data_IF_568011667919
#
_entry.id   IF_568011667919
#
_cell.length_a   1.000
_cell.length_b   1.000
_cell.length_c   1.000
_cell.angle_alpha   90.00
_cell.angle_beta   90.00
_cell.angle_gamma   90.00
#
_symmetry.space_group_name_H-M   'P 1'
#
loop_
_entity.id
_entity.type
_entity.pdbx_description
1 polymer ?
#
# COMPACT_ATOMS: atom_id res chain seq x y z
N UNK A 1 -13.21 -3.23 45.67
CA UNK A 1 -12.33 -2.25 46.58
C UNK A 1 -13.81 -1.61 46.94
N UNK A 2 -14.40 -1.08 47.96
CA UNK A 2 -15.00 -0.28 48.33
C UNK A 2 -14.80 1.43 48.50
N UNK A 3 -15.36 1.73 48.23
CA UNK A 3 -15.15 3.44 47.92
C UNK A 3 -15.92 3.69 49.01
N UNK A 4 -15.66 4.33 50.17
CA UNK A 4 -16.38 5.39 51.08
C UNK A 4 -17.38 6.04 50.11
N UNK A 5 -19.22 6.33 50.33
CA UNK A 5 -20.10 6.36 49.92
C UNK A 5 -19.97 8.25 49.84
N UNK A 6 -18.87 9.02 50.33
CA UNK A 6 -19.11 10.28 50.59
C UNK A 6 -17.96 10.43 49.55
N UNK A 7 -16.65 9.63 48.79
CA UNK A 7 -16.34 10.04 48.08
C UNK A 7 -16.90 9.95 46.53
N UNK A 8 -17.96 9.20 46.45
CA UNK A 8 -18.89 8.37 45.49
C UNK A 8 -19.64 9.86 45.03
N UNK A 9 -20.48 10.20 46.31
CA UNK A 9 -21.08 11.81 46.37
C UNK A 9 -20.74 13.00 45.73
N UNK A 10 -18.93 13.07 46.16
CA UNK A 10 -18.17 13.97 46.05
C UNK A 10 -17.86 13.98 44.49
N UNK A 11 -17.44 12.95 43.80
CA UNK A 11 -16.99 12.39 42.84
C UNK A 11 -18.37 13.03 41.50
N UNK A 12 -19.62 12.41 41.92
CA UNK A 12 -20.78 12.62 41.21
C UNK A 12 -21.10 13.95 40.95
N UNK A 13 -20.85 14.69 42.16
CA UNK A 13 -21.33 16.29 42.25
C UNK A 13 -20.00 16.95 41.07
N UNK A 14 -18.74 16.54 41.67
CA UNK A 14 -17.87 17.43 40.83
C UNK A 14 -17.82 17.34 38.85
N UNK A 15 -18.41 15.85 38.92
CA UNK A 15 -18.85 15.84 37.46
C UNK A 15 -19.77 16.35 36.66
N UNK A 16 -20.72 16.79 37.77
CA UNK A 16 -22.18 17.23 37.44
C UNK A 16 -21.98 18.85 37.36
N UNK A 17 -20.98 19.03 37.99
CA UNK A 17 -20.81 20.56 38.10
C UNK A 17 -19.82 21.28 36.65
N UNK A 18 -18.70 20.10 36.64
CA UNK A 18 -18.07 19.96 35.25
C UNK A 18 -18.56 19.91 33.97
N UNK A 19 -19.51 18.99 33.75
CA UNK A 19 -20.59 19.17 32.63
C UNK A 19 -21.52 20.64 32.75
N UNK A 20 -21.82 20.98 33.67
CA UNK A 20 -22.85 22.22 33.83
C UNK A 20 -21.68 23.46 33.10
N UNK A 21 -20.39 23.58 33.49
CA UNK A 21 -19.65 24.90 33.18
C UNK A 21 -19.68 25.01 31.39
N UNK A 22 -20.51 24.54 30.65
CA UNK A 22 -20.05 24.25 29.47
C UNK A 22 -18.68 24.60 28.76
N UNK A 23 -17.98 23.85 29.07
CA UNK A 23 -16.73 23.84 28.48
C UNK A 23 -16.94 23.64 27.01
N UNK A 24 -16.22 24.34 26.41
CA UNK A 24 -15.94 24.37 24.47
C UNK A 24 -15.93 22.07 24.50
N UNK A 25 -16.34 21.49 24.04
CA UNK A 25 -15.98 20.35 23.76
C UNK A 25 -14.63 20.26 22.98
N UNK A 26 -13.86 19.00 23.12
CA UNK A 26 -13.06 18.60 22.00
C UNK A 26 -12.82 19.35 20.59
N UNK A 27 -14.42 18.61 20.22
CA UNK A 27 -14.74 19.13 18.86
C UNK A 27 -14.64 20.42 18.39
N UNK A 28 -14.84 21.28 19.84
CA UNK A 28 -14.60 22.85 19.32
C UNK A 28 -13.15 23.97 19.17
N UNK A 29 -12.34 23.07 19.70
CA UNK A 29 -10.68 23.41 20.07
C UNK A 29 -10.35 23.80 18.62
N UNK A 30 -9.59 24.65 18.62
CA UNK A 30 -9.11 25.75 17.88
C UNK A 30 -8.05 24.44 17.09
N UNK A 31 -7.27 23.55 17.57
CA UNK A 31 -6.84 22.73 17.00
C UNK A 31 -7.76 21.27 15.89
N UNK A 32 -8.93 21.64 17.15
CA UNK A 32 -9.84 19.93 16.22
C UNK A 32 -10.36 20.85 14.77
N UNK A 33 -10.52 22.09 15.13
CA UNK A 33 -11.05 22.94 13.35
C UNK A 33 -10.28 23.95 13.09
N UNK A 34 -8.73 23.20 12.83
CA UNK A 34 -7.68 24.12 12.44
C UNK A 34 -7.83 23.65 10.73
N UNK A 35 -8.08 24.39 9.77
CA UNK A 35 -7.78 23.81 8.35
C UNK A 35 -6.43 23.90 7.71
N UNK A 36 -4.81 23.23 7.42
CA UNK A 36 -4.23 23.09 6.98
C UNK A 36 -4.43 23.29 5.63
N UNK A 37 -3.79 24.17 5.10
CA UNK A 37 -3.62 24.22 3.58
C UNK A 37 -3.08 23.65 2.87
N UNK A 38 -3.72 22.88 1.50
CA UNK A 38 -3.24 21.62 0.98
C UNK A 38 -1.89 22.35 0.44
N UNK A 39 -0.63 21.28 0.23
CA UNK A 39 0.99 21.10 0.36
C UNK A 39 0.69 22.08 -1.42
N UNK A 40 1.74 22.76 -1.82
CA UNK A 40 2.34 23.13 -3.05
C UNK A 40 2.62 21.66 -3.50
N UNK A 41 2.67 20.76 -4.47
CA UNK A 41 3.03 19.56 -4.84
C UNK A 41 4.07 19.98 -6.00
N UNK A 42 5.70 19.50 -5.78
CA UNK A 42 6.26 19.49 -6.94
C UNK A 42 6.26 18.22 -8.00
N UNK A 43 6.69 18.80 -9.35
CA UNK A 43 6.28 18.14 -10.61
C UNK A 43 7.40 16.75 -10.05
N UNK A 44 6.71 15.30 -10.23
CA UNK A 44 7.90 14.41 -9.77
C UNK A 44 8.59 14.24 -11.33
N UNK A 45 9.76 13.58 -10.57
CA UNK A 45 11.25 13.58 -11.78
C UNK A 45 10.75 11.75 -12.38
N UNK A 46 10.35 11.99 -13.38
CA UNK A 46 10.04 10.87 -14.17
C UNK A 46 11.29 10.60 -14.97
N UNK A 47 10.84 9.07 -14.78
CA UNK A 47 11.70 8.23 -15.77
C UNK A 47 10.76 7.39 -16.99
N UNK A 48 11.87 7.11 -17.69
CA UNK A 48 11.84 6.19 -18.94
C UNK A 48 11.27 4.65 -18.54
N UNK A 49 10.14 4.32 -19.19
CA UNK A 49 10.00 2.77 -19.05
C UNK A 49 10.81 2.09 -19.87
N UNK A 50 11.62 1.22 -19.43
CA UNK A 50 12.66 0.17 -20.19
C UNK A 50 13.98 0.49 -19.60
N UNK A 51 13.92 1.49 -18.95
CA UNK A 51 15.84 2.24 -18.50
C UNK A 51 16.15 1.15 -17.29
N UNK A 52 17.00 1.59 -17.13
CA UNK A 52 17.68 0.82 -15.84
C UNK A 52 17.11 0.77 -14.71
N UNK A 53 16.72 -0.14 -14.12
CA UNK A 53 16.12 -0.41 -13.05
C UNK A 53 16.49 0.23 -11.76
N UNK A 54 15.28 0.52 -11.29
CA UNK A 54 15.87 1.90 -9.81
C UNK A 54 14.83 1.50 -8.41
N UNK A 55 15.19 1.87 -7.83
CA UNK A 55 14.83 1.63 -6.35
C UNK A 55 13.47 2.64 -6.31
N UNK A 56 12.05 2.13 -6.47
CA UNK A 56 11.46 2.93 -5.89
C UNK A 56 11.10 4.16 -4.69
N UNK A 57 11.89 3.35 -3.78
CA UNK A 57 12.10 4.13 -2.64
C UNK A 57 13.41 5.68 -2.74
N UNK A 58 14.23 5.29 -3.83
CA UNK A 58 14.72 6.09 -3.92
C UNK A 58 14.13 7.58 -4.85
N UNK A 59 13.66 7.42 -5.59
CA UNK A 59 12.49 8.67 -6.04
C UNK A 59 11.43 9.23 -4.73
N UNK A 60 11.11 8.17 -3.93
CA UNK A 60 10.23 8.68 -3.29
C UNK A 60 10.86 9.59 -2.40
N UNK A 61 12.01 9.13 -1.83
CA UNK A 61 13.08 9.70 -0.83
C UNK A 61 13.20 11.56 -1.57
N UNK A 62 13.79 11.45 -2.79
CA UNK A 62 13.75 12.72 -3.29
C UNK A 62 12.94 13.63 -3.49
N UNK A 63 11.45 13.07 -4.02
CA UNK A 63 10.24 13.45 -3.95
C UNK A 63 9.48 14.34 -2.93
N UNK A 64 9.80 13.27 -1.50
CA UNK A 64 9.52 13.93 -0.21
C UNK A 64 10.00 14.97 -0.01
N UNK A 65 11.97 14.79 -0.19
CA UNK A 65 12.40 16.38 0.51
C UNK A 65 11.98 17.24 -0.40
N UNK A 66 11.98 17.45 -1.61
CA UNK A 66 11.61 18.72 -2.53
C UNK A 66 10.06 19.24 -1.91
N UNK A 67 9.09 17.82 -1.69
CA UNK A 67 7.65 18.22 -1.11
C UNK A 67 7.99 19.33 0.44
N UNK A 68 8.94 18.77 1.73
CA UNK A 68 9.00 19.77 2.53
C UNK A 68 9.69 21.02 2.17
N UNK A 69 10.83 21.22 1.21
CA UNK A 69 11.09 22.15 0.71
C UNK A 69 10.10 22.81 -0.11
N UNK A 70 9.66 22.93 -0.87
CA UNK A 70 8.39 23.86 -1.50
C UNK A 70 7.34 24.23 -0.27
N UNK A 71 7.22 23.75 1.05
CA UNK A 71 6.44 24.06 1.59
C UNK A 71 6.95 24.64 3.43
N UNK A 72 7.54 25.40 3.36
CA UNK A 72 8.39 25.93 4.53
C UNK A 72 7.76 25.76 6.12
N UNK A 73 6.18 26.26 5.55
CA UNK A 73 5.19 26.52 6.62
C UNK A 73 3.95 25.53 6.93
N UNK A 74 4.51 24.45 6.29
CA UNK A 74 4.17 23.16 6.70
C UNK A 74 5.26 22.03 7.55
N UNK A 75 4.99 22.06 8.78
CA UNK A 75 6.17 21.43 9.33
C UNK A 75 6.55 20.13 9.23
N UNK A 76 7.36 19.36 8.63
CA UNK A 76 7.60 18.15 8.46
C UNK A 76 7.19 17.27 9.58
N UNK A 77 7.09 15.82 9.96
CA UNK A 77 7.38 14.89 10.74
C UNK A 77 7.34 13.60 9.86
N UNK A 78 8.53 12.73 10.41
CA UNK A 78 8.75 11.30 9.64
C UNK A 78 8.67 10.93 11.05
N UNK A 79 8.18 9.44 11.03
CA UNK A 79 8.27 8.43 12.03
C UNK A 79 9.26 6.96 11.45
N UNK A 80 9.77 6.40 11.74
CA UNK A 80 10.68 5.20 11.47
C UNK A 80 10.96 4.48 12.95
N UNK A 81 10.77 3.23 12.93
CA UNK A 81 10.96 2.69 13.98
C UNK A 81 12.20 2.06 14.03
N UNK A 82 12.50 1.57 12.60
CA UNK A 82 13.82 0.86 12.05
C UNK A 82 14.87 2.10 11.54
N UNK A 83 15.51 1.64 10.53
CA UNK A 83 16.75 2.42 10.15
C UNK A 83 16.08 3.12 9.10
N UNK A 84 15.94 4.43 9.06
CA UNK A 84 15.27 5.44 7.95
C UNK A 84 16.24 5.27 6.30
N UNK A 85 17.71 5.14 6.76
CA UNK A 85 18.96 5.05 5.78
C UNK A 85 18.62 3.27 4.90
N UNK A 86 18.20 2.54 6.30
CA UNK A 86 18.15 0.85 5.37
C UNK A 86 16.71 1.01 4.61
N UNK A 87 16.06 2.22 4.98
CA UNK A 87 15.20 2.13 4.28
C UNK A 87 14.86 3.03 2.67
N UNK A 88 15.83 3.40 2.26
CA UNK A 88 16.22 4.15 1.32
C UNK A 88 15.92 5.67 1.12
N UNK A 89 15.41 6.13 2.63
CA UNK A 89 15.40 7.32 2.98
C UNK A 89 16.19 8.13 3.53
N UNK A 90 17.56 8.09 3.05
CA UNK A 90 19.17 8.80 3.22
C UNK A 90 19.09 10.14 2.99
N UNK A 91 18.16 10.63 2.07
CA UNK A 91 17.89 12.21 1.60
C UNK A 91 17.48 13.03 2.63
N UNK A 92 16.14 11.89 3.15
CA UNK A 92 14.99 12.51 3.79
C UNK A 92 15.78 12.51 4.98
N UNK A 93 16.65 11.76 5.77
CA UNK A 93 17.30 11.37 6.78
C UNK A 93 18.51 12.85 7.20
N UNK A 94 19.30 13.34 6.11
CA UNK A 94 20.12 14.31 5.84
C UNK A 94 19.53 15.74 6.07
N UNK A 95 18.23 15.68 5.44
CA UNK A 95 17.43 16.79 5.19
C UNK A 95 16.52 17.52 6.67
N UNK A 96 16.37 16.94 7.29
CA UNK A 96 15.54 16.84 8.66
C UNK A 96 15.77 16.11 9.52
N UNK A 97 16.82 15.53 9.60
CA UNK A 97 18.09 14.94 10.72
C UNK A 97 16.74 14.20 11.76
N UNK A 98 17.85 13.23 13.05
CA UNK A 98 16.89 12.80 14.02
C UNK A 98 16.37 13.90 15.07
N UNK A 99 15.59 13.63 15.90
CA UNK A 99 15.24 14.75 16.80
C UNK A 99 15.82 14.10 18.00
N UNK A 100 16.66 14.85 18.32
CA UNK A 100 17.23 14.27 19.79
C UNK A 100 17.93 15.28 20.66
N UNK A 101 17.65 15.03 21.76
CA UNK A 101 18.13 16.13 23.21
C UNK A 101 19.84 16.16 22.86
N UNK A 102 20.58 15.44 23.05
CA UNK A 102 21.83 15.89 22.70
C UNK A 102 22.74 15.64 21.42
N UNK A 103 22.75 16.35 20.46
CA UNK A 103 23.27 15.91 19.01
C UNK A 103 24.23 15.25 19.10
N UNK A 104 24.92 14.08 18.30
CA UNK A 104 26.48 14.23 17.81
C UNK A 104 27.14 14.94 16.99
N UNK A 105 28.17 15.41 16.82
CA UNK A 105 28.87 16.10 15.92
C UNK A 105 28.69 14.66 14.34
N UNK A 106 28.62 15.48 13.33
CA UNK A 106 28.99 14.46 12.43
C UNK A 106 28.19 13.80 11.98
N UNK A 107 27.13 13.56 12.83
CA UNK A 107 25.75 12.34 12.62
C UNK A 107 24.08 13.05 12.22
N UNK A 108 23.40 12.77 11.29
CA UNK A 108 22.42 13.62 10.88
C UNK A 108 21.13 14.22 12.17
N UNK A 109 21.89 14.73 13.39
CA UNK A 109 21.08 14.95 14.29
C UNK A 109 20.91 16.30 14.71
N UNK A 110 19.84 16.57 15.21
CA UNK A 110 19.53 17.96 15.79
C UNK A 110 18.04 18.02 16.76
N UNK A 111 18.01 18.79 18.16
CA UNK A 111 17.13 19.23 18.84
C UNK A 111 15.82 19.07 18.34
N UNK A 112 15.89 20.39 17.03
CA UNK A 112 15.10 20.81 16.47
C UNK A 112 14.57 19.51 14.95
N UNK A 113 15.10 18.42 14.69
CA UNK A 113 15.39 17.44 13.93
C UNK A 113 13.50 17.24 14.12
N UNK A 114 13.42 16.55 12.98
CA UNK A 114 11.79 16.14 12.08
C UNK A 114 11.99 14.79 11.77
N UNK A 115 13.11 13.64 12.28
CA UNK A 115 12.74 12.19 12.05
C UNK A 115 12.17 12.09 13.21
N UNK A 116 11.88 11.27 13.71
CA UNK A 116 11.43 10.59 15.08
C UNK A 116 11.49 9.04 14.65
N UNK A 117 12.67 8.83 15.74
CA UNK A 117 13.55 7.15 15.54
C UNK A 117 13.21 6.56 17.06
N UNK A 118 12.43 5.82 17.54
CA UNK A 118 12.33 4.92 18.79
C UNK A 118 11.87 3.53 18.19
N UNK A 119 12.64 2.40 18.66
CA UNK A 119 11.95 0.87 18.32
C UNK A 119 10.61 0.56 19.41
N UNK A 120 9.97 1.48 18.69
CA UNK A 120 8.13 1.18 19.10
C UNK A 120 7.72 1.61 17.90
N UNK A 121 6.99 0.87 17.36
CA UNK A 121 6.14 1.38 15.65
C UNK A 121 5.22 2.35 16.29
N UNK A 122 4.36 1.96 17.50
CA UNK A 122 2.79 2.79 17.94
C UNK A 122 3.45 4.16 17.83
N UNK A 123 4.68 4.27 18.85
CA UNK A 123 4.91 5.58 19.65
C UNK A 123 5.32 6.43 18.15
N UNK A 124 6.04 5.90 16.83
CA UNK A 124 6.32 6.72 16.04
C UNK A 124 5.46 6.98 15.08
N UNK A 125 4.09 6.11 14.72
CA UNK A 125 3.27 6.45 13.81
C UNK A 125 2.03 7.68 14.96
N UNK A 126 2.07 7.34 16.18
CA UNK A 126 1.46 8.26 17.03
C UNK A 126 2.13 9.84 17.29
N UNK A 127 3.11 10.01 17.27
CA UNK A 127 4.18 10.84 16.64
C UNK A 127 3.96 11.40 15.72
N UNK A 128 3.82 10.74 14.48
CA UNK A 128 3.38 11.30 13.00
C UNK A 128 1.54 11.57 13.23
N UNK A 129 1.19 11.12 13.17
CA UNK A 129 -0.34 11.43 13.62
C UNK A 129 -0.83 12.61 14.33
N UNK A 130 -0.05 12.56 15.42
CA UNK A 130 -0.04 13.85 16.59
C UNK A 130 0.29 15.48 15.78
N UNK A 131 1.27 15.29 14.79
CA UNK A 131 1.05 16.72 13.83
C UNK A 131 0.08 16.65 12.89
N UNK A 132 -0.94 17.67 13.52
CA UNK A 132 -2.10 17.84 12.66
C UNK A 132 -2.26 18.59 12.15
N UNK A 133 -0.61 19.85 12.55
CA UNK A 133 -0.49 21.16 11.26
C UNK A 133 0.39 20.78 10.26
N UNK A 134 0.73 19.93 10.03
CA UNK A 134 2.13 19.36 8.57
C UNK A 134 1.77 18.43 7.63
N UNK A 135 3.19 18.15 7.16
CA UNK A 135 3.31 17.07 6.34
C UNK A 135 4.05 16.00 7.31
N UNK A 136 3.07 15.29 6.89
CA UNK A 136 3.45 13.88 7.55
C UNK A 136 4.09 12.77 7.40
N UNK A 137 4.90 11.87 7.62
CA UNK A 137 5.18 10.43 6.82
C UNK A 137 5.71 9.45 7.70
N UNK A 138 5.07 8.38 7.69
CA UNK A 138 5.52 6.83 8.51
C UNK A 138 6.08 6.01 7.35
N UNK A 139 7.20 5.31 7.83
CA UNK A 139 8.16 4.80 7.18
C UNK A 139 8.38 3.35 8.01
N UNK A 140 8.17 2.28 7.61
CA UNK A 140 8.79 0.87 8.23
C UNK A 140 8.73 -0.14 7.20
N UNK A 141 9.46 -1.37 8.25
CA UNK A 141 8.87 -2.66 7.34
C UNK A 141 8.19 -3.35 7.67
N UNK A 142 7.28 -3.76 6.58
CA UNK A 142 5.87 -4.40 6.07
C UNK A 142 5.42 -5.33 7.43
N UNK A 143 6.33 -6.66 7.99
CA UNK A 143 6.11 -7.31 8.78
C UNK A 143 6.02 -6.58 10.64
N UNK A 144 6.62 -5.43 10.40
CA UNK A 144 6.41 -4.63 11.79
C UNK A 144 5.21 -3.64 11.86
N UNK A 145 4.90 -3.22 10.08
CA UNK A 145 3.96 -2.08 10.50
C UNK A 145 2.09 -2.59 11.41
N UNK A 146 1.94 -3.94 11.48
CA UNK A 146 0.97 -4.30 12.04
C UNK A 146 0.64 -3.68 13.63
N UNK A 147 1.90 -4.00 14.58
CA UNK A 147 1.92 -3.47 15.92
C UNK A 147 1.04 -1.74 15.55
N UNK A 148 1.16 -1.09 14.46
CA UNK A 148 0.78 0.64 14.24
C UNK A 148 -0.82 0.58 14.16
N UNK A 149 -1.02 -0.88 13.83
CA UNK A 149 -2.68 -0.83 13.60
C UNK A 149 -3.88 -0.28 14.25
N UNK A 150 -3.60 -0.31 15.54
CA UNK A 150 -4.04 0.83 16.82
C UNK A 150 -4.41 2.10 16.85
N UNK A 151 -2.81 2.75 16.62
CA UNK A 151 -3.43 4.29 16.36
C UNK A 151 -3.64 5.11 15.00
N UNK A 152 -3.28 3.65 13.97
CA UNK A 152 -4.19 4.04 12.54
C UNK A 152 -5.85 3.55 12.73
N UNK A 153 -6.03 2.56 13.51
CA UNK A 153 -7.44 2.96 13.35
C UNK A 153 -8.36 3.62 14.02
N UNK A 154 -7.53 4.55 15.54
CA UNK A 154 -8.04 4.83 15.52
C UNK A 154 -8.17 6.63 15.31
N UNK A 155 -7.09 6.85 14.28
CA UNK A 155 -7.35 8.23 13.09
C UNK A 155 -7.98 7.86 11.94
N UNK A 156 -8.29 6.84 11.98
CA UNK A 156 -9.32 6.47 10.69
C UNK A 156 -11.13 6.82 11.50
N UNK A 157 -10.84 5.90 12.29
CA UNK A 157 -12.24 6.50 13.08
C UNK A 157 -12.67 7.56 13.52
N UNK A 158 -11.85 8.57 14.04
CA UNK A 158 -11.67 9.93 14.06
C UNK A 158 -11.84 10.59 12.70
N UNK A 159 -11.20 10.13 11.46
CA UNK A 159 -11.62 11.42 10.65
C UNK A 159 -12.83 10.66 9.43
N UNK A 160 -13.14 9.53 9.79
CA UNK A 160 -14.72 9.10 9.46
C UNK A 160 -15.75 9.54 10.15
N UNK A 161 -15.71 10.10 11.50
CA UNK A 161 -16.72 10.57 12.23
C UNK A 161 -16.80 11.61 11.86
N UNK A 162 -15.55 12.32 11.59
CA UNK A 162 -15.75 14.27 10.69
C UNK A 162 -16.94 14.74 9.92
N UNK A 163 -16.43 13.26 8.80
CA UNK A 163 -17.26 13.08 7.73
C UNK A 163 -18.81 13.21 7.97
N UNK A 164 -19.08 11.93 8.76
CA UNK A 164 -20.91 11.80 9.44
C UNK A 164 -21.46 12.66 9.88
N UNK A 165 -20.22 13.75 10.75
CA UNK A 165 -20.92 14.90 10.91
C UNK A 165 -21.16 16.18 9.70
N UNK A 166 -20.54 15.82 8.52
CA UNK A 166 -20.70 17.16 7.86
C UNK A 166 -19.41 17.91 7.51
N UNK A 167 -18.20 17.42 8.76
CA UNK A 167 -16.82 17.99 8.48
C UNK A 167 -16.12 17.37 7.79
N UNK A 168 -15.42 18.18 7.17
CA UNK A 168 -14.18 17.66 6.59
C UNK A 168 -12.74 18.02 7.36
N UNK A 169 -11.91 16.38 7.53
CA UNK A 169 -10.82 16.60 7.99
C UNK A 169 -9.75 18.28 8.04
N UNK A 170 -9.79 18.83 8.73
CA UNK A 170 -8.94 19.62 8.75
C UNK A 170 -6.79 19.57 8.26
N UNK A 171 -6.86 18.57 8.54
CA UNK A 171 -5.24 18.41 8.41
C UNK A 171 -5.23 17.12 7.42
N UNK A 172 -3.54 16.95 6.40
CA UNK A 172 -3.13 16.40 5.86
C UNK A 172 -3.31 14.74 5.52
N UNK A 173 -3.86 14.11 4.96
CA UNK A 173 -3.51 12.67 4.61
C UNK A 173 -2.38 12.22 5.10
N UNK A 174 -2.01 11.20 5.65
CA UNK A 174 -1.18 10.64 6.30
C UNK A 174 -0.55 9.46 5.52
N UNK A 175 0.48 9.50 4.49
CA UNK A 175 1.21 8.02 4.18
C UNK A 175 1.57 7.22 5.16
N UNK A 176 1.62 6.02 4.81
CA UNK A 176 1.83 4.95 5.83
C UNK A 176 3.08 3.97 4.61
N UNK A 177 4.60 4.10 4.45
CA UNK A 177 5.15 3.83 3.59
C UNK A 177 5.76 2.12 4.37
N UNK A 178 5.55 1.01 3.49
CA UNK A 178 5.83 -0.49 4.17
C UNK A 178 6.46 -0.58 3.00
N UNK A 179 7.93 -0.96 3.54
CA UNK A 179 8.98 -1.41 2.50
C UNK A 179 9.87 -2.79 3.27
N UNK A 180 11.01 -2.96 2.60
CA UNK A 180 11.52 -4.20 2.95
C UNK A 180 10.19 -5.67 3.27
N UNK A 181 9.37 -5.32 2.00
CA UNK A 181 8.07 -6.10 1.93
C UNK A 181 8.20 -7.64 2.30
N UNK A 182 6.89 -7.99 2.55
CA UNK A 182 7.21 -9.88 2.55
C UNK A 182 7.95 -10.44 1.16
N UNK A 183 7.81 -10.17 0.13
CA UNK A 183 8.60 -10.84 -1.30
C UNK A 183 9.71 -10.40 -1.36
N UNK A 184 10.30 -9.44 -0.79
CA UNK A 184 11.70 -8.99 -0.45
C UNK A 184 12.67 -9.50 0.39
N UNK A 185 12.38 -9.73 1.78
CA UNK A 185 12.87 -9.92 2.89
C UNK A 185 13.02 -11.01 3.36
N UNK A 186 13.19 -12.36 2.38
CA UNK A 186 13.50 -13.43 2.29
C UNK A 186 14.84 -13.96 3.34
N UNK A 187 15.63 -13.07 3.49
CA UNK A 187 16.72 -13.19 4.28
C UNK A 187 16.58 -12.91 5.81
N UNK A 188 15.75 -12.75 6.38
CA UNK A 188 15.21 -12.81 7.49
C UNK A 188 14.34 -13.17 8.15
N UNK A 189 13.80 -14.29 7.73
CA UNK A 189 13.12 -15.34 7.38
C UNK A 189 11.70 -15.11 7.61
N UNK A 190 10.64 -15.69 8.49
CA UNK A 190 9.13 -15.86 8.50
C UNK A 190 8.63 -14.63 8.90
N UNK A 191 10.15 -14.34 10.31
CA UNK A 191 9.59 -13.37 11.14
C UNK A 191 9.71 -11.75 10.47
N UNK A 192 9.74 -11.43 9.36
CA UNK A 192 10.04 -10.09 8.83
C UNK A 192 9.04 -10.58 6.93
N UNK A 193 8.14 -11.68 7.20
CA UNK A 193 7.01 -12.03 6.05
C UNK A 193 5.93 -11.73 6.38
N UNK A 194 5.01 -10.81 6.20
CA UNK A 194 4.25 -10.79 6.91
C UNK A 194 3.41 -9.21 6.21
N UNK A 195 2.35 -10.02 5.02
CA UNK A 195 1.06 -8.45 4.61
C UNK A 195 0.08 -7.97 5.78
N UNK A 196 -0.15 -8.90 6.36
CA UNK A 196 -1.56 -8.21 7.70
C UNK A 196 -1.70 -6.79 7.34
N UNK A 197 -0.37 -5.86 7.98
CA UNK A 197 -0.78 -4.82 7.84
C UNK A 197 -1.92 -3.66 6.97
N UNK A 198 -1.47 -4.69 5.15
CA UNK A 198 -2.09 -3.82 4.16
C UNK A 198 -3.64 -5.02 4.53
N UNK A 199 -3.67 -5.67 4.65
CA UNK A 199 -4.96 -6.90 4.49
C UNK A 199 -5.58 -5.97 5.78
N UNK A 200 -5.65 -5.74 6.81
CA UNK A 200 -6.39 -5.24 7.89
C UNK A 200 -6.23 -4.01 7.44
N UNK A 201 -5.82 -3.03 6.87
CA UNK A 201 -6.44 -1.82 6.56
C UNK A 201 -7.23 -1.53 4.94
N UNK A 202 -7.72 -2.79 4.17
CA UNK A 202 -8.15 -2.99 3.59
C UNK A 202 -9.31 -3.69 3.58
N UNK A 203 -9.64 -4.23 5.05
CA UNK A 203 -10.95 -4.01 5.81
C UNK A 203 -11.55 -2.81 6.50
N UNK A 204 -10.96 -1.79 6.49
CA UNK A 204 -11.21 -0.62 7.07
C UNK A 204 -11.97 0.03 5.82
N UNK A 205 -13.02 1.65 6.16
CA UNK A 205 -13.47 2.37 5.63
C UNK A 205 -12.85 2.69 4.73
N UNK A 206 -13.03 2.74 3.29
CA UNK A 206 -12.03 2.95 2.09
C UNK A 206 -11.98 4.32 1.91
N UNK A 207 -13.31 5.36 2.06
CA UNK A 207 -12.88 6.59 1.92
C UNK A 207 -11.90 7.70 3.07
N UNK A 208 -11.45 6.26 3.95
CA UNK A 208 -10.38 7.02 5.04
C UNK A 208 -9.26 6.55 5.30
N UNK A 209 -9.27 4.69 4.94
CA UNK A 209 -8.50 3.73 4.09
C UNK A 209 -7.77 3.66 3.29
N UNK A 210 -6.65 3.93 2.86
CA UNK A 210 -6.29 3.35 1.76
C UNK A 210 -4.82 2.43 1.52
N UNK A 211 -5.08 1.31 0.43
CA UNK A 211 -4.01 0.33 0.37
C UNK A 211 -3.74 0.54 -1.26
N UNK A 212 -2.46 1.40 -1.36
CA UNK A 212 -1.96 1.66 -2.78
C UNK A 212 -0.48 0.59 -2.54
N UNK A 213 -1.12 -0.36 -4.33
CA UNK A 213 0.19 -0.69 -4.48
C UNK A 213 1.36 -0.49 -5.49
N UNK A 214 2.14 0.69 -5.32
CA UNK A 214 3.16 1.06 -6.82
C UNK A 214 4.06 0.08 -7.05
N UNK A 215 4.03 0.33 -8.39
CA UNK A 215 4.94 -0.90 -9.18
C UNK A 215 6.04 -0.76 -9.63
N UNK A 216 6.34 0.25 -9.87
CA UNK A 216 7.38 1.26 -9.99
C UNK A 216 7.99 2.41 -9.46
N UNK A 217 8.85 2.89 -9.66
CA UNK A 217 9.51 4.28 -8.96
C UNK A 217 8.62 5.33 -10.08
N UNK A 218 7.68 5.42 -11.02
CA UNK A 218 6.76 6.83 -11.39
C UNK A 218 5.71 6.38 -10.54
N UNK A 219 5.08 5.31 -10.31
CA UNK A 219 3.34 5.26 -9.62
C UNK A 219 4.02 5.07 -8.44
N UNK A 220 5.25 5.00 -7.97
CA UNK A 220 5.46 5.46 -6.56
C UNK A 220 5.32 6.72 -6.10
N UNK A 221 6.27 7.26 -6.80
CA UNK A 221 6.49 8.94 -6.71
C UNK A 221 5.00 9.90 -6.95
N UNK A 222 4.13 9.10 -8.07
CA UNK A 222 2.82 9.85 -8.36
C UNK A 222 1.77 9.48 -6.76
N UNK A 223 1.86 8.60 -6.38
CA UNK A 223 1.25 8.12 -5.25
C UNK A 223 1.27 9.04 -4.10
N UNK A 224 2.78 9.98 -4.00
CA UNK A 224 2.54 10.98 -2.63
C UNK A 224 1.69 11.69 -2.97
N UNK A 225 1.83 12.80 -3.69
CA UNK A 225 1.16 14.16 -4.40
C UNK A 225 -0.31 13.67 -4.42
N UNK A 226 -0.83 12.26 -5.35
CA UNK A 226 -2.17 11.72 -5.12
C UNK A 226 -2.84 12.09 -3.34
N UNK A 227 -1.74 11.41 -2.13
CA UNK A 227 -2.21 10.92 -1.13
C UNK A 227 -2.47 12.79 -0.22
N UNK A 228 -1.24 13.71 -0.69
CA UNK A 228 -0.81 14.59 -0.11
C UNK A 228 -1.95 15.87 -0.73
N UNK A 229 -2.57 15.40 -1.67
CA UNK A 229 -4.04 16.23 -2.08
C UNK A 229 -5.37 16.05 -1.52
N UNK A 230 -5.68 14.99 -0.36
CA UNK A 230 -6.34 14.50 0.28
C UNK A 230 -6.30 15.00 1.84
N UNK A 231 -7.70 14.77 2.08
CA UNK A 231 -7.37 15.30 3.89
C UNK A 231 -8.01 13.71 4.96
N UNK A 232 -6.96 13.90 5.65
CA UNK A 232 -7.83 13.07 6.71
C UNK A 232 -7.44 11.11 6.63
N UNK A 233 -6.95 11.07 5.81
CA UNK A 233 -6.99 9.23 5.19
C UNK A 233 -5.63 9.09 5.73
N UNK A 234 -5.99 7.73 5.96
CA UNK A 234 -4.39 7.07 6.01
C UNK A 234 -4.04 6.65 4.70
N UNK A 235 -3.03 6.48 3.48
CA UNK A 235 -2.63 5.83 2.53
C UNK A 235 -1.34 4.88 3.07
N UNK A 236 -1.53 3.68 3.24
CA UNK A 236 -0.52 2.62 3.29
C UNK A 236 0.14 2.30 1.57
N UNK A 237 1.09 2.81 1.70
CA UNK A 237 1.78 2.19 0.37
C UNK A 237 2.88 1.05 0.47
N UNK A 238 2.56 0.28 0.02
CA UNK A 238 3.63 -0.87 -0.39
C UNK A 238 4.38 -1.08 -1.54
N UNK A 239 5.46 -0.56 -1.21
CA UNK A 239 7.12 0.19 -2.22
C UNK A 239 7.76 -0.96 -1.58
N UNK A 240 8.50 -1.63 -2.75
CA UNK A 240 9.22 -2.21 -3.38
C UNK A 240 10.85 -1.35 -2.98
N UNK A 241 12.04 -1.88 -2.07
CA UNK A 241 13.08 -1.22 -2.11
C UNK A 241 14.01 -1.37 -2.70
N UNK A 242 14.14 -2.67 -3.39
CA UNK A 242 14.81 -3.32 -4.54
C UNK A 242 14.06 -2.71 -5.59
N UNK A 243 15.94 -2.79 -6.43
CA UNK A 243 14.95 -2.10 -8.08
C UNK A 243 14.24 -2.99 -8.26
N UNK A 244 13.09 -2.39 -9.65
CA UNK A 244 12.80 -2.71 -10.30
C UNK A 244 12.44 -2.11 -11.84
N UNK A 245 11.88 -2.98 -12.76
CA UNK A 245 12.09 -2.04 -14.00
C UNK A 245 10.94 -1.15 -13.91
N UNK A 246 10.94 0.15 -14.41
CA UNK A 246 9.79 0.96 -15.09
C UNK A 246 8.96 0.39 -16.04
N UNK A 247 7.75 0.20 -15.46
CA UNK A 247 6.71 -0.30 -16.53
C UNK A 247 5.78 0.55 -17.27
N UNK A 248 5.46 2.33 -15.97
CA UNK A 248 4.48 3.13 -16.43
C UNK A 248 5.35 3.96 -16.33
N UNK A 249 5.50 4.99 -17.97
CA UNK A 249 5.67 6.36 -18.32
C UNK A 249 4.68 7.27 -17.07
N UNK A 250 5.43 8.41 -17.05
CA UNK A 250 4.66 9.53 -16.10
C UNK A 250 3.32 9.95 -16.33
N UNK A 251 2.55 9.68 -17.32
CA UNK A 251 1.34 10.07 -17.94
C UNK A 251 0.78 8.74 -17.51
N UNK A 252 1.18 7.72 -17.53
CA UNK A 252 0.78 6.51 -17.17
C UNK A 252 -0.01 6.16 -16.16
N UNK A 253 1.35 6.71 -15.48
CA UNK A 253 1.36 6.50 -13.64
C UNK A 253 0.48 7.16 -13.40
N UNK A 254 0.03 8.65 -13.76
CA UNK A 254 -1.16 9.79 -13.33
C UNK A 254 -2.31 9.07 -13.19
N UNK A 255 -1.97 8.22 -14.77
CA UNK A 255 -3.81 7.57 -14.85
C UNK A 255 -3.98 6.58 -14.29
N UNK A 256 -3.15 5.69 -13.52
CA UNK A 256 -3.15 4.38 -13.25
C UNK A 256 -3.61 5.06 -11.77
N UNK A 257 -2.82 5.99 -11.05
CA UNK A 257 -3.01 6.44 -9.89
C UNK A 257 -4.57 7.15 -9.24
N UNK A 258 -4.94 8.20 -11.12
CA UNK A 258 -6.31 8.46 -10.32
C UNK A 258 -7.46 7.70 -10.74
N UNK A 259 -7.39 6.10 -11.44
CA UNK A 259 -8.19 5.48 -11.97
C UNK A 259 -8.11 4.00 -11.09
N UNK A 260 -7.44 4.30 -9.99
CA UNK A 260 -7.15 2.44 -9.43
C UNK A 260 -6.59 1.44 -9.59
N UNK A 261 -6.50 1.27 -11.18
CA UNK A 261 -6.45 0.23 -12.29
C UNK A 261 -5.90 0.79 -13.87
N UNK A 262 -5.90 0.01 -14.44
CA UNK A 262 -5.30 -0.10 -15.72
C UNK A 262 -5.04 -1.08 -16.80
N UNK A 263 -5.24 -1.26 -17.68
CA UNK A 263 -4.82 -2.58 -18.46
C UNK A 263 -3.39 -2.31 -18.81
N UNK A 264 -2.08 -3.08 -18.83
CA UNK A 264 -0.74 -3.25 -19.35
C UNK A 264 -0.77 -3.70 -20.47
N UNK A 265 -1.20 -4.80 -20.43
CA UNK A 265 -0.54 -5.79 -21.76
C UNK A 265 -1.59 -6.28 -22.03
N UNK A 266 -1.87 -6.56 -23.66
CA UNK A 266 -2.82 -7.04 -24.53
C UNK A 266 -3.74 -6.68 -24.87
N UNK A 267 -4.93 -7.36 -25.26
CA UNK A 267 -6.38 -6.51 -25.76
C UNK A 267 -7.45 -7.09 -25.11
N UNK A 268 -8.08 -6.44 -23.97
CA UNK A 268 -9.53 -7.10 -23.31
C UNK A 268 -10.52 -7.51 -24.42
N UNK A 269 -10.62 -6.85 -25.52
CA UNK A 269 -11.42 -7.57 -26.47
C UNK A 269 -11.00 -9.13 -27.64
N UNK A 270 -9.43 -9.27 -26.88
CA UNK A 270 -9.62 -10.34 -27.71
C UNK A 270 -9.18 -11.71 -27.30
N UNK A 271 -8.53 -11.18 -25.58
CA UNK A 271 -8.42 -12.17 -24.46
C UNK A 271 -9.31 -13.03 -24.21
N UNK A 272 -8.35 -14.04 -24.05
CA UNK A 272 -9.43 -15.54 -23.41
C UNK A 272 -9.17 -16.01 -22.01
N UNK A 273 -8.23 -15.13 -21.69
CA UNK A 273 -8.09 -14.90 -20.20
C UNK A 273 -7.60 -13.48 -19.48
N UNK A 274 -7.89 -12.94 -18.20
CA UNK A 274 -6.98 -12.04 -18.05
C UNK A 274 -6.33 -12.29 -16.65
N UNK A 275 -4.67 -11.70 -16.48
CA UNK A 275 -4.26 -12.01 -15.16
C UNK A 275 -4.03 -10.49 -14.85
N UNK A 276 -4.69 -10.26 -13.36
CA UNK A 276 -4.97 -8.81 -12.70
C UNK A 276 -3.66 -9.50 -11.80
N UNK A 277 -3.14 -8.30 -11.59
CA UNK A 277 -1.41 -8.18 -10.64
C UNK A 277 -1.47 -7.31 -10.09
N UNK A 278 -1.62 -7.47 -8.44
CA UNK A 278 -1.21 -6.44 -7.52
C UNK A 278 -0.11 -6.24 -6.84
N UNK A 279 0.89 -5.86 -6.66
CA UNK A 279 1.92 -5.63 -6.31
C UNK A 279 3.32 -5.85 -7.54
N UNK A 280 4.46 -4.74 -7.15
CA UNK A 280 5.52 -4.38 -8.28
C UNK A 280 5.86 -6.00 -8.96
N UNK A 281 6.14 -7.15 -7.69
CA UNK A 281 6.69 -8.24 -8.51
C UNK A 281 5.74 -9.35 -9.17
N UNK A 282 4.65 -9.24 -8.76
CA UNK A 282 3.18 -9.76 -9.27
C UNK A 282 3.06 -9.31 -10.67
N UNK A 283 3.50 -8.15 -10.84
CA UNK A 283 2.80 -7.19 -12.12
C UNK A 283 4.31 -8.13 -13.25
N UNK A 284 5.45 -8.15 -12.58
CA UNK A 284 6.82 -8.68 -13.64
C UNK A 284 6.19 -10.21 -14.39
N UNK A 285 5.91 -11.04 -13.08
CA UNK A 285 5.38 -12.31 -13.11
C UNK A 285 4.06 -11.89 -13.86
N UNK A 286 3.22 -11.40 -13.67
CA UNK A 286 2.02 -11.16 -14.99
C UNK A 286 2.32 -11.43 -16.54
N UNK A 287 3.48 -10.42 -16.59
CA UNK A 287 4.13 -9.70 -18.03
C UNK A 287 4.33 -10.93 -18.52
N UNK A 288 5.44 -11.71 -17.61
CA UNK A 288 6.34 -13.02 -18.58
C UNK A 288 5.37 -13.43 -18.51
N UNK A 289 4.12 -14.04 -17.87
CA UNK A 289 3.06 -15.05 -17.91
C UNK A 289 2.50 -14.54 -19.57
N UNK A 290 2.37 -13.82 -19.64
CA UNK A 290 1.39 -12.95 -20.75
C UNK A 290 2.73 -13.24 -22.05
N UNK A 291 3.40 -12.95 -22.54
CA UNK A 291 4.40 -12.70 -23.33
C UNK A 291 4.31 -14.55 -23.62
N UNK A 292 4.71 -15.48 -22.85
CA UNK A 292 4.84 -17.24 -22.90
C UNK A 292 3.23 -17.48 -23.42
N UNK A 293 2.17 -16.85 -23.08
CA UNK A 293 0.68 -17.19 -23.47
C UNK A 293 0.73 -16.80 -24.67
N UNK A 294 1.05 -15.37 -24.89
CA UNK A 294 1.22 -14.77 -26.72
C UNK A 294 1.62 -15.77 -27.51
N UNK A 295 2.92 -16.11 -27.29
CA UNK A 295 4.19 -16.84 -27.79
C UNK A 295 3.18 -18.48 -27.70
N UNK A 296 2.52 -18.56 -27.46
CA UNK A 296 1.82 -20.44 -27.67
C UNK A 296 0.40 -20.37 -27.99
N UNK A 297 -0.57 -18.71 -28.54
CA UNK A 297 -1.55 -18.47 -29.30
C UNK A 297 -2.56 -19.14 -28.22
N UNK A 298 -2.36 -18.48 -27.06
CA UNK A 298 -3.22 -18.25 -26.25
C UNK A 298 -3.15 -17.11 -25.92
N UNK A 299 -4.26 -15.53 -26.46
CA UNK A 299 -4.46 -14.24 -26.59
C UNK A 299 -5.10 -14.62 -24.64
N UNK A 300 -3.99 -13.63 -24.18
CA UNK A 300 -4.14 -13.28 -22.91
C UNK A 300 -4.24 -11.52 -22.46
N UNK A 301 -4.98 -11.12 -21.67
CA UNK A 301 -4.58 -9.44 -21.67
C UNK A 301 -4.09 -9.57 -19.88
N UNK A 302 -3.54 -8.31 -19.68
CA UNK A 302 -2.97 -8.10 -18.28
C UNK A 302 -3.24 -6.60 -17.80
N UNK A 303 -3.98 -6.62 -16.61
CA UNK A 303 -4.39 -5.30 -15.48
C UNK A 303 -3.59 -5.30 -14.19
N UNK A 304 -3.59 -4.26 -13.95
CA UNK A 304 -3.16 -4.19 -12.58
C UNK A 304 -3.75 -2.93 -12.14
N UNK A 305 -3.94 -3.42 -10.43
CA UNK A 305 -4.99 -3.11 -9.85
C UNK A 305 -3.91 -2.14 -8.91
N UNK A 306 -3.59 -1.14 -9.21
CA UNK A 306 -3.28 -0.14 -7.90
C UNK A 306 -3.86 -0.04 -6.83
N UNK A 307 -4.95 0.38 -6.54
CA UNK A 307 -5.91 0.65 -5.12
C UNK A 307 -6.65 -0.39 -5.05
N UNK A 308 -6.76 -1.64 -5.09
CA UNK A 308 -7.91 -2.25 -4.56
C UNK A 308 -9.07 -2.35 -3.83
N UNK A 309 -8.98 -1.36 -2.73
CA UNK A 309 -10.09 -0.68 -2.15
C UNK A 309 -11.43 -0.05 -2.91
N UNK A 310 -10.98 0.48 -4.10
CA UNK A 310 -11.86 1.16 -5.31
C UNK A 310 -12.73 0.30 -6.05
N UNK A 311 -12.13 -1.33 -5.96
CA UNK A 311 -12.93 -1.79 -6.98
C UNK A 311 -13.80 -3.13 -5.69
N UNK A 312 -13.88 -2.87 -4.06
CA UNK A 312 -14.91 -3.41 -3.34
C UNK A 312 -16.02 -2.88 -3.73
N UNK A 313 -16.55 -3.87 -3.08
CA UNK A 313 -18.75 -3.55 -2.71
C UNK A 313 -18.40 -2.65 -2.05
N UNK A 314 -19.43 -1.22 -2.43
CA UNK A 314 -19.45 -0.12 -1.07
C UNK A 314 -20.02 -0.28 -0.06
N UNK A 315 -19.96 0.00 1.00
CA UNK A 315 -20.78 -0.38 2.30
C UNK A 315 -21.70 0.17 2.76
N UNK A 316 -21.52 1.95 2.11
CA UNK A 316 -22.37 3.01 2.47
C UNK A 316 -21.73 4.42 1.54
N UNK A 317 -22.52 5.57 1.69
CA UNK A 317 -22.92 6.44 0.89
C UNK A 317 -21.42 7.29 0.40
N UNK A 318 -20.17 7.12 1.30
CA UNK A 318 -19.21 7.15 1.69
C UNK A 318 -18.08 6.76 0.72
N UNK A 319 -18.36 5.37 0.47
CA UNK A 319 -17.26 4.30 -0.08
C UNK A 319 -18.17 4.44 -1.80
N UNK A 320 -19.70 4.21 -1.77
CA UNK A 320 -19.85 4.99 -3.09
C UNK A 320 -19.13 6.09 -3.77
N UNK A 321 -18.75 7.25 -3.51
CA UNK A 321 -18.09 8.15 -3.95
C UNK A 321 -16.71 7.83 -4.60
N UNK A 322 -16.29 6.87 -4.07
CA UNK A 322 -14.73 6.49 -3.97
C UNK A 322 -14.56 5.00 -4.88
N UNK A 323 -15.67 4.12 -5.06
CA UNK A 323 -15.44 2.75 -5.35
C UNK A 323 -15.90 3.26 -7.10
N UNK A 324 -14.95 2.78 -8.01
CA UNK A 324 -15.36 2.36 -9.23
C UNK A 324 -16.85 2.06 -9.78
N UNK A 325 -17.26 3.04 -10.36
CA UNK A 325 -18.52 2.88 -11.17
C UNK A 325 -18.69 1.48 -12.18
N UNK A 326 -19.95 1.29 -12.01
CA UNK A 326 -20.10 -0.25 -12.37
C UNK A 326 -19.70 -0.34 -14.47
N UNK A 327 -19.98 0.86 -14.97
CA UNK A 327 -19.49 0.99 -16.46
C UNK A 327 -17.97 0.86 -16.86
N UNK A 328 -17.45 1.43 -15.59
CA UNK A 328 -15.80 1.76 -16.43
C UNK A 328 -15.59 0.70 -15.82
N UNK A 329 -15.48 -0.20 -14.60
CA UNK A 329 -15.42 -1.57 -14.21
C UNK A 329 -15.39 -2.57 -15.12
N UNK A 330 -16.64 -2.56 -15.87
CA UNK A 330 -16.81 -3.81 -17.05
C UNK A 330 -16.14 -3.19 -18.25
N UNK A 331 -15.61 -2.26 -18.69
CA UNK A 331 -14.58 -2.15 -19.53
C UNK A 331 -12.88 -2.80 -19.42
N UNK A 332 -13.27 -2.68 -18.37
CA UNK A 332 -11.69 -3.47 -17.88
C UNK A 332 -11.41 -4.64 -17.34
N UNK A 333 -12.63 -5.15 -16.47
CA UNK A 333 -12.90 -6.05 -15.83
C UNK A 333 -14.47 -7.19 -16.70
N UNK A 334 -14.52 -6.92 -17.62
CA UNK A 334 -15.49 -8.28 -18.55
C UNK A 334 -16.23 -8.85 -17.56
N UNK A 335 -17.37 -9.22 -17.41
CA UNK A 335 -17.81 -10.98 -16.96
C UNK A 335 -17.73 -11.86 -17.20
N UNK A 336 -17.55 -12.24 -18.34
CA UNK A 336 -17.67 -13.51 -19.52
C UNK A 336 -15.99 -13.80 -19.35
N UNK A 337 -15.16 -13.02 -18.91
CA UNK A 337 -13.87 -13.15 -18.87
C UNK A 337 -12.87 -13.56 -17.97
N UNK A 338 -12.61 -15.35 -18.19
CA UNK A 338 -11.96 -16.18 -16.90
C UNK A 338 -10.75 -15.42 -16.31
N UNK A 339 -10.34 -15.22 -14.81
CA UNK A 339 -9.16 -14.49 -14.15
C UNK A 339 -8.32 -15.30 -13.66
N UNK A 340 -6.90 -14.78 -13.80
CA UNK A 340 -6.40 -15.22 -12.60
C UNK A 340 -6.01 -14.03 -11.89
N UNK A 341 -5.69 -14.02 -10.67
CA UNK A 341 -5.39 -12.89 -9.64
C UNK A 341 -4.19 -13.28 -9.23
N UNK A 342 -2.91 -12.48 -9.17
CA UNK A 342 -1.56 -12.35 -8.71
C UNK A 342 -1.41 -11.42 -7.38
N UNK A 343 -1.47 -11.53 -6.38
CA UNK A 343 -1.57 -10.75 -4.95
C UNK A 343 -0.45 -10.24 -4.59
N UNK A 344 0.08 -9.36 -4.01
CA UNK A 344 0.89 -9.42 -2.81
C UNK A 344 0.75 -9.94 -1.63
N UNK A 345 -0.75 -9.72 -0.98
CA UNK A 345 -0.94 -10.33 -0.27
C UNK A 345 -1.48 -11.69 -0.16
N UNK A 346 -2.13 -12.02 1.17
CA UNK A 346 -2.79 -13.63 1.06
C UNK A 346 -3.69 -13.21 0.00
N UNK A 347 -4.27 -14.94 -0.20
CA UNK A 347 -5.18 -14.79 -1.58
C UNK A 347 -6.91 -14.26 -1.12
N UNK A 348 -6.97 -14.90 0.59
CA UNK A 348 -8.51 -14.82 0.83
C UNK A 348 -8.40 -13.50 1.25
N UNK A 349 -8.06 -12.79 1.70
CA UNK A 349 -8.05 -11.17 1.95
C UNK A 349 -8.87 -10.54 0.74
N UNK A 350 -7.85 -10.21 0.07
CA UNK A 350 -7.84 -9.82 -1.53
C UNK A 350 -8.98 -10.44 -2.45
N UNK A 351 -9.36 -11.85 -2.21
CA UNK A 351 -10.76 -12.35 -3.17
C UNK A 351 -11.77 -11.67 -2.49
N UNK A 352 -12.33 -11.53 -0.97
CA UNK A 352 -13.24 -10.75 -0.97
C UNK A 352 -13.23 -9.28 -0.81
N UNK A 353 -11.96 -8.60 -0.83
CA UNK A 353 -11.90 -6.95 -1.26
C UNK A 353 -12.54 -6.81 -3.21
N UNK A 354 -11.80 -8.07 -3.30
CA UNK A 354 -12.10 -7.53 -5.01
C UNK A 354 -13.38 -8.97 -5.75
N UNK A 355 -13.88 -9.03 -4.79
CA UNK A 355 -15.30 -9.80 -4.92
C UNK A 355 -16.49 -9.26 -6.59
N UNK A 356 -16.51 -7.99 -6.53
CA UNK A 356 -16.91 -7.24 -7.91
C UNK A 356 -16.40 -7.98 -9.10
N UNK A 357 -14.41 -7.73 -9.02
CA UNK A 357 -13.75 -8.66 -10.11
C UNK A 357 -13.85 -10.55 -9.98
N UNK A 358 -14.14 -10.59 -9.19
CA UNK A 358 -14.74 -12.57 -9.26
C UNK A 358 -15.52 -12.69 -10.08
N UNK A 359 -15.14 -13.48 -11.14
CA UNK A 359 -16.18 -14.42 -11.96
C UNK A 359 -16.98 -15.50 -11.40
N UNK A 360 -16.16 -16.37 -10.85
CA UNK A 360 -16.64 -17.49 -9.55
C UNK A 360 -15.59 -18.32 -9.63
N UNK A 361 -15.93 -19.47 -8.20
CA UNK A 361 -14.46 -20.51 -8.02
C UNK A 361 -14.32 -21.10 -9.52
N UNK A 362 -15.29 -21.34 -10.05
CA UNK A 362 -14.32 -22.14 -11.57
C UNK A 362 -13.92 -21.34 -12.63
N UNK A 363 -14.35 -20.24 -12.33
CA UNK A 363 -13.60 -18.68 -13.68
C UNK A 363 -12.72 -18.28 -13.14
N UNK A 364 -12.05 -18.16 -11.81
CA UNK A 364 -11.13 -17.50 -10.98
C UNK A 364 -9.93 -17.75 -10.36
N UNK A 365 -8.95 -17.78 -10.36
CA UNK A 365 -7.62 -18.35 -9.96
C UNK A 365 -6.92 -17.20 -8.45
N UNK A 366 -6.70 -17.25 -7.40
CA UNK A 366 -5.78 -16.40 -6.79
C UNK A 366 -5.09 -16.82 -5.82
N UNK A 367 -4.06 -16.51 -7.10
CA UNK A 367 -2.05 -16.83 -6.20
C UNK A 367 -1.35 -15.73 -5.74
N UNK A 368 -0.62 -15.25 -4.55
CA UNK A 368 -0.19 -14.65 -3.34
C UNK A 368 0.94 -15.43 -2.68
N UNK A 369 0.77 -14.47 -1.52
CA UNK A 369 1.71 -15.14 -0.31
C UNK A 369 0.64 -16.12 0.71
N UNK A 370 1.39 -17.31 0.55
CA UNK A 370 0.81 -18.69 1.53
C UNK A 370 1.36 -18.48 2.60
N UNK A 371 2.57 -18.06 3.25
CA UNK A 371 3.14 -18.24 4.76
C UNK A 371 4.06 -19.39 4.31
N UNK A 372 4.60 -19.56 2.89
CA UNK A 372 6.21 -19.95 2.85
C UNK A 372 6.86 -19.44 2.10
N UNK A 373 7.89 -19.65 3.07
CA UNK A 373 8.86 -18.68 2.48
C UNK A 373 10.78 -19.47 3.97
N UNK A 374 11.57 -18.62 3.87
CA UNK A 374 12.58 -18.83 4.48
C UNK A 374 13.60 -18.03 4.15
N UNK A 375 15.09 -18.02 4.39
CA UNK A 375 15.86 -17.39 3.57
C UNK A 375 16.14 -17.50 2.39
N UNK A 376 15.21 -16.72 2.03
CA UNK A 376 15.60 -16.97 -0.17
C UNK A 376 15.47 -15.88 -0.54
N UNK A 377 15.73 -15.40 -1.58
CA UNK A 377 15.74 -14.07 -2.55
C UNK A 377 14.44 -14.49 -3.26
N UNK A 378 14.01 -12.81 -3.81
CA UNK A 378 12.43 -13.04 -4.39
C UNK A 378 12.08 -13.99 -5.33
N UNK A 379 12.97 -14.55 -6.62
CA UNK A 379 12.61 -15.78 -6.98
C UNK A 379 12.68 -17.08 -6.26
N UNK A 380 12.90 -17.35 -5.09
CA UNK A 380 12.80 -18.42 -4.53
C UNK A 380 11.61 -18.10 -3.36
N UNK A 381 11.37 -16.67 -3.38
CA UNK A 381 9.45 -16.48 -2.36
C UNK A 381 8.80 -16.24 -3.40
N UNK A 382 8.74 -16.10 -4.56
CA UNK A 382 7.47 -16.52 -5.84
C UNK A 382 7.33 -17.71 -6.02
N UNK A 383 8.93 -18.50 -6.05
CA UNK A 383 8.46 -19.94 -6.10
C UNK A 383 7.83 -20.96 -5.43
N UNK A 384 8.42 -20.35 -3.90
CA UNK A 384 7.43 -21.33 -2.52
C UNK A 384 6.44 -20.69 -1.93
N UNK A 385 5.93 -19.38 -2.80
CA UNK A 385 4.50 -18.97 -2.31
C UNK A 385 3.34 -19.50 -4.45
N UNK A 386 4.31 -20.20 -5.11
CA UNK A 386 3.22 -20.57 -6.37
C UNK A 386 3.21 -18.78 -6.98
N UNK A 387 3.87 -18.48 -7.39
CA UNK A 387 3.66 -17.21 -7.75
C UNK A 387 4.52 -16.79 -8.92
N UNK A 388 4.50 -17.58 -9.25
CA UNK A 388 6.32 -17.14 -10.15
C UNK A 388 5.14 -17.21 -11.92
N UNK A 389 5.71 -16.52 -13.21
CA UNK A 389 5.07 -16.72 -14.51
C UNK A 389 4.45 -17.79 -14.94
N UNK A 390 5.30 -19.15 -14.74
CA UNK A 390 4.91 -20.42 -14.73
C UNK A 390 3.22 -20.86 -14.41
N UNK A 391 3.58 -20.56 -12.51
CA UNK A 391 2.13 -21.06 -12.18
C UNK A 391 1.20 -20.15 -12.41
N UNK A 392 1.55 -18.82 -12.76
CA UNK A 392 -0.03 -18.22 -13.53
C UNK A 392 -0.43 -18.64 -15.08
N UNK A 393 0.88 -19.42 -15.70
CA UNK A 393 0.20 -20.20 -16.59
C UNK A 393 -0.34 -21.27 -16.65
N UNK A 394 0.14 -22.07 -15.57
CA UNK A 394 -0.33 -23.28 -15.19
C UNK A 394 -2.36 -22.97 -15.22
N UNK A 395 -2.18 -21.67 -14.15
CA UNK A 395 -3.53 -21.43 -13.70
C UNK A 395 -4.62 -20.88 -14.83
N UNK A 396 -3.52 -20.28 -15.51
CA UNK A 396 -4.96 -19.98 -16.67
C UNK A 396 -4.74 -21.05 -17.54
N UNK A 397 -4.04 -21.90 -17.89
CA UNK A 397 -4.38 -23.16 -18.66
C UNK A 397 -5.91 -24.21 -18.01
N UNK A 398 -5.45 -23.88 -16.69
CA UNK A 398 -6.76 -24.88 -15.73
C UNK A 398 -7.95 -23.74 -16.03
N UNK A 399 -8.19 -22.87 -15.98
CA UNK A 399 -9.26 -22.16 -15.92
C UNK A 399 -9.98 -22.38 -17.56
N UNK A 400 -9.13 -22.88 -18.92
CA UNK A 400 -9.27 -22.47 -19.72
C UNK A 400 -9.52 -24.00 -20.84
N UNK A 401 -9.71 -25.45 -19.52
CA UNK A 401 -9.78 -26.22 -19.82
C UNK A 401 -8.69 -26.86 -20.81
N UNK A 402 -7.30 -26.24 -21.06
CA UNK A 402 -5.98 -26.32 -21.28
C UNK A 402 -5.10 -27.26 -20.58
N UNK A 403 -4.29 -28.82 -21.69
CA UNK A 403 -2.96 -29.20 -21.22
C UNK A 403 -1.97 -27.85 -20.85
N UNK A 404 -1.21 -27.89 -19.36
CA UNK A 404 -0.02 -27.20 -19.01
C UNK A 404 0.88 -27.57 -19.94
N UNK A 405 0.67 -28.89 -20.98
CA UNK A 405 1.88 -29.06 -21.77
C UNK A 405 2.21 -28.61 -23.05
N UNK A 406 1.04 -28.49 -23.73
CA UNK A 406 0.93 -27.15 -24.79
C UNK A 406 1.78 -25.92 -24.50
N UNK A 407 2.09 -25.40 -23.45
CA UNK A 407 2.43 -23.98 -23.23
C UNK A 407 3.50 -23.62 -22.23
N UNK A 408 3.57 -24.88 -21.50
CA UNK A 408 4.56 -25.47 -20.62
C UNK A 408 5.81 -26.39 -21.43
N UNK A 409 7.35 -25.82 -21.41
CA UNK A 409 8.07 -27.29 -21.76
C UNK A 409 8.49 -28.11 -20.76
N UNK A 410 9.14 -29.49 -20.98
CA UNK A 410 9.33 -30.40 -19.83
C UNK A 410 10.27 -29.54 -18.64
N UNK A 411 11.30 -28.72 -18.84
CA UNK A 411 12.08 -28.53 -18.06
C UNK A 411 11.09 -27.60 -16.60
N UNK A 412 10.20 -27.06 -17.22
CA UNK A 412 9.11 -26.20 -16.43
C UNK A 412 8.20 -26.75 -15.97
N UNK A 413 7.59 -27.75 -16.43
CA UNK A 413 6.65 -28.19 -15.68
C UNK A 413 7.37 -29.31 -14.88
N UNK A 414 8.38 -29.59 -14.51
CA UNK A 414 9.26 -31.00 -14.05
C UNK A 414 9.47 -30.02 -12.62
N UNK A 415 10.26 -28.41 -12.74
CA UNK A 415 10.19 -27.27 -12.08
C UNK A 415 9.07 -26.84 -11.22
N UNK A 416 7.79 -27.13 -12.02
CA UNK A 416 6.02 -26.52 -10.99
C UNK A 416 6.26 -27.69 -10.47
N UNK A 417 6.28 -29.05 -10.87
CA UNK A 417 6.41 -30.67 -9.75
C UNK A 417 6.76 -30.57 -8.90
N UNK A 418 7.92 -29.84 -8.48
CA UNK A 418 8.86 -29.50 -7.43
C UNK A 418 9.99 -30.76 -7.93
N UNK A 419 10.08 -31.23 -9.35
CA UNK A 419 11.23 -32.38 -9.59
C UNK A 419 12.13 -31.75 -10.63
N UNK A 420 11.73 -30.84 -11.31
CA UNK A 420 13.08 -29.94 -11.69
C UNK A 420 13.50 -29.11 -10.88
N UNK A 421 14.77 -28.42 -11.60
CA UNK A 421 15.13 -27.00 -11.26
C UNK A 421 14.27 -25.21 -11.27
N UNK A 422 14.37 -25.22 -9.85
CA UNK A 422 13.12 -24.27 -9.64
C UNK A 422 13.49 -22.90 -10.21
N UNK A 423 14.94 -22.68 -10.99
CA UNK A 423 15.66 -21.44 -11.98
C UNK A 423 14.81 -21.64 -13.42
N UNK A 424 14.47 -22.68 -14.03
CA UNK A 424 13.69 -22.47 -15.34
C UNK A 424 12.22 -21.82 -14.75
N UNK A 425 11.52 -21.21 -14.02
CA UNK A 425 10.82 -20.88 -13.98
C UNK A 425 10.74 -19.46 -12.97
N UNK A 426 12.09 -19.36 -12.51
CA UNK A 426 12.31 -18.11 -11.50
C UNK A 426 12.86 -16.79 -12.20
#
# INVERSE_FOLDING_TARGET
MWLAPELVQHAVTSFSLHAAQRRPKEADHALATRHVPLPQLPEPAWKSPGGTALSPMDAVDSYFVELVRANPDLRPRVGNPDELQSNHMGETLKALKHRVNRPEPGVPEAIDGCVISALNEEAVIGAALGNKGGINLAVTYEAFAVKMLGALRQEIIFSRHQKEVGRSPGWLSVPLIVTSHTWENGKNELSHQDPTIGEALLGEMSDVSRVLFPADANTAVEALPNVYSGRGQIACLVIPKRAVADVFSGDRARSLVSNGAALVAGDVSRATVQIVAIGAYQLQEALRAHHRLDARGCPACVSYVFEPGRFREAHDVFEEEIVVREGALRTLFPKGLPRVFATHTRPEPMAGVLRRLDTSQERSRFAGFINRGGTLDVAGMLFSNRSTWAHLVQACSELLGRQSEGLLDQAELAALSGNGDPRAIT
#
